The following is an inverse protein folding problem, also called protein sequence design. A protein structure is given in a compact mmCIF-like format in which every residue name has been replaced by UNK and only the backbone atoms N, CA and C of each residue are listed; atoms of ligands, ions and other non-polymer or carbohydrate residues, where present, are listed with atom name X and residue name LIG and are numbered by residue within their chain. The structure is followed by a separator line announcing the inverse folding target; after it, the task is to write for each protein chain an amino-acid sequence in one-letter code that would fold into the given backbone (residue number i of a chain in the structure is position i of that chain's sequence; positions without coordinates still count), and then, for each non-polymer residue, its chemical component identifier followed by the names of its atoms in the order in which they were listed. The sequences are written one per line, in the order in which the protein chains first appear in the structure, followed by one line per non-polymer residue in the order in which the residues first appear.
data_IF_211115666990
#
_entry.id   IF_211115666990
#
_cell.length_a   1.000
_cell.length_b   1.000
_cell.length_c   1.000
_cell.angle_alpha   90.00
_cell.angle_beta   90.00
_cell.angle_gamma   90.00
#
_symmetry.space_group_name_H-M   'P 1'
#
loop_
_entity.id
_entity.type
_entity.pdbx_description
1 polymer ?
#
# COMPACT_ATOMS: atom_id res chain seq x y z
N UNK A 1 -197.44 11.95 14.05
CA UNK A 1 -196.82 11.37 13.15
C UNK A 1 -196.99 12.81 12.15
N UNK A 2 -197.72 13.77 12.77
CA UNK A 2 -197.78 15.05 11.81
C UNK A 2 -196.48 16.08 11.89
N UNK A 3 -195.39 16.49 12.92
CA UNK A 3 -194.52 16.74 12.68
C UNK A 3 -193.24 16.97 12.02
N UNK A 4 -193.19 15.58 11.92
CA UNK A 4 -191.80 14.92 11.00
C UNK A 4 -191.67 15.46 9.73
N UNK A 5 -192.73 15.66 9.15
CA UNK A 5 -193.73 15.47 7.77
C UNK A 5 -193.51 17.07 7.43
N UNK A 6 -193.88 18.01 8.55
CA UNK A 6 -193.69 19.70 8.34
C UNK A 6 -192.01 19.79 8.09
N UNK A 7 -190.75 19.00 9.15
CA UNK A 7 -189.58 19.00 9.13
C UNK A 7 -188.91 18.52 7.56
N UNK A 8 -189.71 17.98 7.18
CA UNK A 8 -188.84 17.74 6.13
C UNK A 8 -189.02 18.56 4.77
N UNK A 9 -190.01 19.61 4.90
CA UNK A 9 -191.02 20.24 3.80
C UNK A 9 -189.75 21.56 3.99
N UNK A 10 -189.84 21.93 5.43
CA UNK A 10 -188.73 22.41 5.48
C UNK A 10 -187.00 23.01 5.44
N UNK A 11 -186.98 21.61 5.73
CA UNK A 11 -185.29 20.78 5.92
C UNK A 11 -184.21 21.69 4.76
N UNK A 12 -185.08 21.14 3.13
CA UNK A 12 -184.47 21.94 1.95
C UNK A 12 -184.35 23.42 1.79
N UNK A 13 -185.35 24.21 1.83
CA UNK A 13 -184.88 25.54 1.72
C UNK A 13 -183.98 26.12 3.00
N UNK A 14 -184.02 25.60 3.82
CA UNK A 14 -183.18 25.89 5.08
C UNK A 14 -181.92 25.62 4.71
N UNK A 15 -181.43 24.22 4.41
CA UNK A 15 -180.04 23.80 4.15
C UNK A 15 -179.82 24.47 2.60
N UNK A 16 -180.63 25.12 1.78
CA UNK A 16 -179.83 25.54 0.79
C UNK A 16 -179.86 27.37 0.96
N UNK A 17 -180.13 28.07 1.55
CA UNK A 17 -179.69 28.85 2.40
C UNK A 17 -178.31 29.33 3.04
N UNK A 18 -178.63 28.36 4.15
CA UNK A 18 -177.11 28.10 5.00
C UNK A 18 -175.64 28.00 4.59
N UNK A 19 -176.26 26.93 2.91
CA UNK A 19 -175.21 26.68 2.17
C UNK A 19 -174.53 28.25 1.06
N UNK A 20 -175.66 28.81 1.05
CA UNK A 20 -175.42 30.27 0.44
C UNK A 20 -174.87 31.37 1.26
N UNK A 21 -174.55 31.48 2.50
CA UNK A 21 -173.92 32.22 3.89
C UNK A 21 -172.60 31.34 3.78
N UNK A 22 -173.08 29.97 4.44
CA UNK A 22 -171.68 29.58 4.67
C UNK A 22 -170.81 30.02 3.07
N UNK A 23 -171.20 29.80 1.90
CA UNK A 23 -170.18 30.12 0.65
C UNK A 23 -169.83 31.76 0.67
N UNK A 24 -170.70 32.82 0.69
CA UNK A 24 -170.15 34.01 0.94
C UNK A 24 -169.63 34.25 1.62
N UNK A 25 -169.95 33.53 3.28
CA UNK A 25 -168.77 33.82 4.28
C UNK A 25 -167.24 33.49 3.81
N UNK A 26 -166.85 32.16 3.32
CA UNK A 26 -166.07 31.58 3.44
C UNK A 26 -165.38 32.51 2.20
N UNK A 27 -166.32 33.04 1.06
CA UNK A 27 -165.56 33.89 0.37
C UNK A 27 -165.06 35.25 0.81
N UNK A 28 -166.00 35.79 1.50
CA UNK A 28 -165.45 36.67 1.91
C UNK A 28 -163.89 36.53 3.49
N UNK A 29 -164.03 35.53 4.10
CA UNK A 29 -163.22 35.57 5.02
C UNK A 29 -161.79 34.83 4.42
N UNK A 30 -161.72 34.61 3.41
CA UNK A 30 -160.40 34.06 2.46
C UNK A 30 -160.33 34.62 1.15
N UNK A 31 -159.99 35.80 1.14
CA UNK A 31 -159.55 36.17 -0.52
C UNK A 31 -158.28 36.39 -0.45
N UNK A 32 -158.42 34.75 -0.95
CA UNK A 32 -157.16 34.18 -2.41
C UNK A 32 -157.70 34.61 -3.54
N UNK A 33 -157.71 35.57 -4.73
CA UNK A 33 -158.51 35.16 -5.60
C UNK A 33 -157.68 34.13 -6.41
N UNK A 34 -158.47 33.62 -7.29
CA UNK A 34 -157.86 32.47 -8.58
C UNK A 34 -156.23 32.51 -9.17
N UNK A 35 -156.21 33.82 -8.95
CA UNK A 35 -155.19 34.34 -10.15
C UNK A 35 -153.95 34.33 -8.91
N UNK A 36 -154.46 34.37 -7.81
CA UNK A 36 -153.30 33.87 -6.59
C UNK A 36 -153.13 33.22 -6.08
N UNK A 37 -154.02 31.94 -6.17
CA UNK A 37 -153.51 30.84 -5.96
C UNK A 37 -152.84 30.34 -7.45
N UNK A 38 -152.64 30.22 -9.17
CA UNK A 38 -152.50 30.31 -9.58
C UNK A 38 -150.98 30.69 -9.73
N UNK A 39 -150.52 32.12 -9.46
CA UNK A 39 -149.65 32.30 -9.19
C UNK A 39 -148.88 31.81 -8.03
N UNK A 40 -149.21 31.42 -6.79
CA UNK A 40 -148.73 31.04 -5.66
C UNK A 40 -147.85 29.23 -6.39
N UNK A 41 -148.91 28.41 -7.08
CA UNK A 41 -148.90 27.04 -7.77
C UNK A 41 -147.33 27.48 -8.83
N UNK A 42 -147.39 28.58 -9.42
CA UNK A 42 -146.19 28.29 -10.45
C UNK A 42 -145.12 29.31 -9.87
N UNK A 43 -145.35 30.25 -8.93
CA UNK A 43 -144.40 30.10 -7.85
C UNK A 43 -143.34 29.19 -7.59
N UNK A 44 -144.28 27.99 -6.42
CA UNK A 44 -143.65 26.83 -6.07
C UNK A 44 -143.00 26.16 -7.17
N UNK A 45 -143.57 26.24 -8.50
CA UNK A 45 -142.87 25.66 -9.44
C UNK A 45 -141.52 25.75 -9.52
N UNK A 46 -141.24 27.16 -10.04
CA UNK A 46 -140.45 28.15 -9.83
C UNK A 46 -139.32 27.78 -9.04
N UNK A 47 -139.68 27.65 -7.75
CA UNK A 47 -138.74 27.58 -6.67
C UNK A 47 -138.18 26.23 -6.83
N UNK A 48 -139.10 24.93 -7.25
CA UNK A 48 -138.22 24.03 -7.18
C UNK A 48 -137.63 23.52 -8.40
N UNK A 49 -138.03 24.26 -9.44
CA UNK A 49 -136.85 24.34 -10.80
C UNK A 49 -135.68 25.72 -10.79
N UNK A 50 -135.83 26.04 -10.10
CA UNK A 50 -134.76 26.68 -9.41
C UNK A 50 -133.64 26.12 -8.41
N UNK A 51 -134.05 25.29 -7.84
CA UNK A 51 -133.68 24.62 -6.46
C UNK A 51 -133.07 23.38 -7.34
N UNK A 52 -134.09 22.43 -8.04
CA UNK A 52 -133.56 21.71 -9.06
C UNK A 52 -132.05 21.99 -10.07
N UNK A 53 -132.23 23.29 -10.67
CA UNK A 53 -131.39 23.52 -11.44
C UNK A 53 -129.94 23.97 -10.58
N UNK A 54 -130.21 24.70 -9.51
CA UNK A 54 -128.89 25.18 -8.69
C UNK A 54 -128.52 23.78 -8.06
N UNK A 55 -129.09 22.90 -7.75
CA UNK A 55 -128.30 21.13 -7.61
C UNK A 55 -127.85 20.95 -8.53
N UNK A 56 -128.28 20.45 -9.52
CA UNK A 56 -127.50 20.12 -11.31
C UNK A 56 -126.19 20.96 -11.27
N UNK A 57 -126.13 22.42 -10.64
CA UNK A 57 -124.95 23.19 -11.25
C UNK A 57 -123.65 22.91 -9.85
N UNK A 58 -124.36 22.21 -8.55
CA UNK A 58 -123.56 22.15 -7.94
C UNK A 58 -122.85 20.98 -8.06
N UNK A 59 -123.76 19.75 -8.88
CA UNK A 59 -123.26 18.26 -9.07
C UNK A 59 -121.98 18.63 -9.87
N UNK A 60 -122.54 19.35 -11.73
CA UNK A 60 -121.60 19.40 -12.21
C UNK A 60 -120.61 20.10 -11.57
N UNK A 61 -120.53 21.01 -11.02
CA UNK A 61 -119.11 21.86 -9.98
C UNK A 61 -118.03 20.60 -9.42
N UNK A 62 -118.82 20.05 -8.72
CA UNK A 62 -118.70 18.83 -7.96
C UNK A 62 -117.80 18.06 -8.52
N UNK A 63 -118.38 17.58 -9.93
CA UNK A 63 -118.13 16.79 -10.82
C UNK A 63 -116.88 17.07 -12.15
N UNK A 64 -117.19 18.38 -12.25
CA UNK A 64 -115.80 18.94 -12.77
C UNK A 64 -114.19 18.87 -11.80
N UNK A 65 -114.16 19.58 -10.22
CA UNK A 65 -113.67 19.51 -9.32
C UNK A 65 -112.61 17.81 -9.25
N UNK A 66 -113.82 16.53 -9.44
CA UNK A 66 -113.45 15.34 -9.21
C UNK A 66 -113.24 15.27 -10.27
N UNK A 67 -113.09 15.66 -11.21
CA UNK A 67 -112.62 15.36 -12.78
C UNK A 67 -111.04 15.83 -12.79
N UNK A 68 -110.90 17.06 -12.88
CA UNK A 68 -109.60 17.74 -12.31
C UNK A 68 -108.90 17.07 -11.18
N UNK A 69 -109.48 16.69 -10.25
CA UNK A 69 -108.54 15.73 -8.94
C UNK A 69 -108.17 14.57 -9.35
N UNK A 70 -108.75 13.52 -9.86
CA UNK A 70 -108.39 12.35 -10.88
C UNK A 70 -107.91 12.17 -11.71
N UNK A 71 -107.17 13.84 -12.53
CA UNK A 71 -106.16 14.07 -13.66
C UNK A 71 -105.07 14.43 -13.01
N UNK A 72 -104.98 15.12 -11.84
CA UNK A 72 -104.04 15.86 -11.13
C UNK A 72 -103.39 14.22 -10.56
N UNK A 73 -104.58 13.42 -10.13
CA UNK A 73 -104.14 11.81 -9.03
C UNK A 73 -103.44 11.23 -9.73
N UNK A 74 -104.00 11.01 -11.49
CA UNK A 74 -103.12 10.24 -12.34
C UNK A 74 -101.33 11.14 -12.71
N UNK A 75 -101.89 12.17 -12.98
CA UNK A 75 -100.37 12.58 -13.13
C UNK A 75 -99.28 12.13 -11.82
N UNK A 76 -99.56 12.40 -10.95
CA UNK A 76 -98.73 12.08 -9.42
C UNK A 76 -98.24 10.62 -9.46
N UNK A 77 -99.13 10.08 -9.86
CA UNK A 77 -99.30 8.57 -9.72
C UNK A 77 -98.30 7.96 -11.02
N UNK A 78 -98.19 8.70 -12.35
CA UNK A 78 -97.09 8.82 -13.29
C UNK A 78 -95.77 8.97 -12.59
N UNK A 79 -95.62 10.29 -11.81
CA UNK A 79 -94.29 10.86 -11.58
C UNK A 79 -93.80 9.84 -10.22
N UNK A 80 -94.48 9.64 -10.14
CA UNK A 80 -94.03 8.33 -8.62
C UNK A 80 -93.64 7.36 -8.94
N UNK A 81 -94.27 6.59 -10.30
CA UNK A 81 -93.96 5.61 -11.21
C UNK A 81 -92.98 5.45 -11.56
N UNK A 82 -92.16 6.99 -12.20
CA UNK A 82 -91.37 7.00 -12.92
C UNK A 82 -90.31 7.31 -11.80
N UNK A 83 -90.10 8.09 -10.83
CA UNK A 83 -88.95 8.15 -9.94
C UNK A 83 -88.67 6.91 -9.24
N UNK A 84 -89.56 6.14 -9.07
CA UNK A 84 -89.88 4.83 -8.87
C UNK A 84 -88.67 4.06 -9.39
N UNK A 85 -89.06 4.00 -10.59
CA UNK A 85 -88.34 3.39 -12.04
C UNK A 85 -86.60 3.91 -11.53
N UNK A 86 -86.50 5.27 -11.57
CA UNK A 86 -84.98 5.73 -11.87
C UNK A 86 -84.70 5.38 -10.50
N UNK A 87 -85.08 5.44 -9.82
CA UNK A 87 -84.45 4.93 -8.07
C UNK A 87 -84.25 3.69 -7.69
N UNK A 88 -85.25 2.82 -8.28
CA UNK A 88 -84.57 1.30 -8.82
C UNK A 88 -83.15 1.18 -9.70
N UNK A 89 -83.34 1.85 -10.79
CA UNK A 89 -82.23 2.01 -11.84
C UNK A 89 -80.99 2.24 -11.48
N UNK A 90 -81.13 3.44 -10.31
CA UNK A 90 -79.78 3.98 -9.71
C UNK A 90 -79.44 3.11 -8.35
N UNK A 91 -80.04 2.28 -7.80
CA UNK A 91 -79.81 1.18 -7.00
C UNK A 91 -78.69 0.23 -7.53
N UNK A 92 -79.42 -0.31 -8.38
CA UNK A 92 -78.77 -1.31 -9.02
C UNK A 92 -77.20 -0.96 -9.63
N UNK A 93 -77.37 0.43 -10.30
CA UNK A 93 -76.03 0.66 -10.70
C UNK A 93 -74.89 1.19 -9.35
N UNK A 94 -75.87 1.44 -8.16
CA UNK A 94 -74.59 1.84 -6.99
C UNK A 94 -74.43 0.05 -6.48
N UNK A 95 -75.15 -0.69 -6.87
CA UNK A 95 -74.82 -1.90 -6.21
C UNK A 95 -73.82 -2.36 -7.32
N UNK A 96 -73.57 -2.27 -8.51
CA UNK A 96 -72.48 -2.43 -9.67
C UNK A 96 -71.35 -1.65 -9.43
N UNK A 97 -71.36 -0.40 -8.90
CA UNK A 97 -70.47 0.34 -8.63
C UNK A 97 -69.24 -0.94 -7.65
N UNK A 98 -70.66 -0.58 -6.45
CA UNK A 98 -69.59 -1.06 -5.00
C UNK A 98 -69.01 -2.60 -5.64
N UNK A 99 -69.67 -3.54 -5.98
CA UNK A 99 -69.01 -4.12 -6.45
C UNK A 99 -68.24 -4.72 -7.10
N UNK A 100 -67.59 -3.32 -7.81
CA UNK A 100 -66.84 -3.53 -9.07
C UNK A 100 -65.57 -2.76 -8.27
N UNK A 101 -66.15 -1.98 -7.54
CA UNK A 101 -64.83 -1.17 -6.32
C UNK A 101 -64.44 -1.94 -5.43
N UNK A 102 -65.00 -3.16 -5.21
CA UNK A 102 -64.74 -4.36 -4.15
C UNK A 102 -64.02 -5.25 -5.28
N UNK A 103 -63.99 -5.47 -6.38
CA UNK A 103 -63.17 -6.39 -6.91
C UNK A 103 -61.52 -5.83 -7.56
N UNK A 104 -61.63 -4.73 -7.54
CA UNK A 104 -60.47 -3.94 -7.44
C UNK A 104 -59.52 -3.68 -6.67
N UNK A 105 -60.91 -3.50 -4.94
CA UNK A 105 -59.99 -3.10 -4.31
C UNK A 105 -58.76 -5.18 -3.66
N UNK A 106 -59.83 -5.86 -4.10
CA UNK A 106 -59.58 -7.10 -3.86
C UNK A 106 -58.08 -7.47 -4.64
N UNK A 107 -58.04 -7.05 -6.00
CA UNK A 107 -57.16 -7.04 -7.05
C UNK A 107 -55.76 -6.24 -6.71
N UNK A 108 -56.29 -5.01 -5.83
CA UNK A 108 -54.86 -4.05 -5.51
C UNK A 108 -54.60 -4.84 -3.99
N UNK A 109 -55.33 -5.93 -3.21
CA UNK A 109 -54.73 -5.82 -1.84
C UNK A 109 -53.45 -7.44 -2.73
N UNK A 110 -54.01 -8.03 -3.28
CA UNK A 110 -53.54 -9.50 -4.19
C UNK A 110 -51.99 -8.97 -4.60
N UNK A 111 -51.90 -7.62 -5.84
CA UNK A 111 -51.25 -7.04 -6.53
C UNK A 111 -49.75 -6.44 -4.96
N UNK A 112 -50.42 -5.64 -3.79
CA UNK A 112 -50.13 -5.58 -2.89
C UNK A 112 -48.81 -6.55 -2.30
N UNK A 113 -49.59 -7.54 -1.75
CA UNK A 113 -49.27 -8.58 -1.34
C UNK A 113 -48.19 -9.70 -2.56
N UNK A 114 -47.99 -9.49 -3.47
CA UNK A 114 -47.27 -9.99 -4.35
C UNK A 114 -45.64 -9.10 -4.01
N UNK A 115 -46.08 -8.12 -4.21
CA UNK A 115 -44.95 -6.68 -4.34
C UNK A 115 -44.04 -6.88 -3.13
N UNK A 116 -44.82 -7.07 -1.74
CA UNK A 116 -44.32 -6.87 -0.45
C UNK A 116 -43.65 -8.42 -0.53
N UNK A 117 -44.05 -10.09 -1.25
CA UNK A 117 -43.21 -11.10 -1.61
C UNK A 117 -42.05 -10.93 -2.53
N UNK A 118 -42.63 -10.17 -3.30
CA UNK A 118 -41.07 -10.21 -4.28
C UNK A 118 -40.12 -8.85 -3.66
N UNK A 119 -39.98 -7.90 -2.96
CA UNK A 119 -39.45 -7.14 -2.18
C UNK A 119 -38.60 -7.93 -1.03
N UNK A 120 -39.16 -8.33 -0.31
CA UNK A 120 -38.77 -9.68 0.57
C UNK A 120 -37.63 -10.70 -0.23
N UNK A 121 -37.84 -11.28 -1.41
CA UNK A 121 -37.60 -12.29 -2.38
C UNK A 121 -35.63 -11.06 -2.91
N UNK A 122 -35.66 -10.14 -3.23
CA UNK A 122 -35.18 -9.02 -3.46
C UNK A 122 -34.17 -8.64 -2.28
N UNK A 123 -34.81 -8.59 -1.01
CA UNK A 123 -33.59 -8.55 -0.16
C UNK A 123 -32.79 -9.42 0.75
N UNK A 124 -33.65 -10.79 0.36
CA UNK A 124 -32.95 -12.33 0.54
C UNK A 124 -31.89 -12.45 -0.67
N UNK A 125 -31.90 -12.07 -2.13
CA UNK A 125 -31.15 -12.15 -2.91
C UNK A 125 -30.10 -10.64 -2.87
N UNK A 126 -30.24 -9.68 -2.50
CA UNK A 126 -29.41 -8.83 -2.48
C UNK A 126 -28.03 -8.89 -1.15
N UNK A 127 -28.61 -9.61 -0.28
CA UNK A 127 -28.33 -10.27 1.28
C UNK A 127 -26.94 -11.56 1.02
N UNK A 128 -28.06 -12.33 0.18
CA UNK A 128 -26.89 -13.53 -0.90
C UNK A 128 -25.53 -12.95 -1.71
N UNK A 129 -25.95 -11.78 -2.63
CA UNK A 129 -24.89 -11.42 -3.07
C UNK A 129 -24.08 -10.72 -2.67
N UNK A 130 -24.33 -9.84 -1.18
CA UNK A 130 -23.14 -9.64 -0.13
C UNK A 130 -22.44 -10.43 0.69
N UNK A 131 -23.45 -11.40 1.10
CA UNK A 131 -22.00 -12.46 1.46
C UNK A 131 -21.06 -12.83 0.18
N UNK A 132 -21.72 -13.44 -0.89
CA UNK A 132 -20.80 -13.95 -2.16
C UNK A 132 -19.62 -12.83 -2.22
N UNK A 133 -19.90 -11.41 -2.37
CA UNK A 133 -19.22 -10.89 -3.15
C UNK A 133 -18.25 -10.58 -1.64
N UNK A 134 -18.32 -10.11 -0.40
CA UNK A 134 -17.65 -10.62 1.13
C UNK A 134 -16.64 -11.55 0.79
N UNK A 135 -17.30 -12.89 0.33
CA UNK A 135 -16.60 -14.52 0.15
C UNK A 135 -15.98 -14.22 -0.79
N UNK A 136 -15.79 -13.96 -1.70
CA UNK A 136 -14.83 -13.51 -3.35
C UNK A 136 -13.75 -12.20 -2.80
N UNK A 137 -14.15 -11.12 -1.98
CA UNK A 137 -12.74 -10.35 -1.68
C UNK A 137 -11.91 -11.21 -0.76
N UNK A 138 -13.09 -11.75 0.15
CA UNK A 138 -11.66 -12.69 1.17
C UNK A 138 -10.88 -13.83 0.63
N UNK A 139 -11.43 -14.21 -0.47
CA UNK A 139 -10.59 -15.16 -1.35
C UNK A 139 -9.40 -14.35 -2.46
N UNK A 140 -9.91 -13.25 -2.87
CA UNK A 140 -8.94 -12.61 -3.74
C UNK A 140 -7.91 -12.02 -2.75
N UNK A 141 -8.16 -11.59 -1.34
CA UNK A 141 -7.09 -11.43 -0.48
C UNK A 141 -6.39 -12.39 -0.01
N UNK A 142 -7.02 -13.14 0.26
CA UNK A 142 -6.00 -14.59 -0.12
C UNK A 142 -5.16 -14.76 -0.72
N UNK A 143 -5.84 -14.56 -1.72
CA UNK A 143 -4.96 -15.10 -3.36
C UNK A 143 -4.12 -14.11 -3.67
N UNK A 144 -4.12 -12.69 -3.07
CA UNK A 144 -2.85 -11.51 -3.52
C UNK A 144 -1.95 -12.02 -2.17
N UNK A 145 -2.22 -12.10 -0.93
CA UNK A 145 -1.08 -12.68 0.42
C UNK A 145 -0.63 -13.70 -0.25
N UNK A 146 -1.03 -15.22 -0.81
CA UNK A 146 0.02 -16.01 -1.66
C UNK A 146 0.73 -15.55 -2.55
N UNK A 147 0.47 -14.52 -3.47
CA UNK A 147 1.06 -14.20 -4.30
C UNK A 147 2.44 -13.45 -3.81
N UNK A 148 2.53 -12.97 -3.17
CA UNK A 148 3.25 -11.90 -2.12
C UNK A 148 3.93 -12.87 -1.64
N UNK A 149 3.64 -14.08 -1.48
CA UNK A 149 4.64 -14.75 -0.35
C UNK A 149 5.22 -15.93 -1.26
N UNK A 150 4.36 -16.28 -3.11
CA UNK A 150 5.46 -16.68 -3.93
C UNK A 150 6.69 -16.05 -3.86
N UNK A 151 6.17 -14.53 -4.44
CA UNK A 151 7.22 -13.66 -4.80
C UNK A 151 8.29 -13.45 -3.69
N UNK A 152 7.89 -13.71 -2.81
CA UNK A 152 9.13 -13.38 -1.58
C UNK A 152 9.86 -14.94 -1.47
N UNK A 153 9.55 -16.37 -1.51
CA UNK A 153 9.73 -17.59 -1.50
C UNK A 153 11.19 -17.71 -2.89
N UNK A 154 10.57 -16.63 -4.17
CA UNK A 154 11.37 -16.80 -5.25
C UNK A 154 12.16 -16.03 -4.94
N UNK A 155 12.02 -14.54 -4.50
CA UNK A 155 13.53 -13.70 -4.03
C UNK A 155 14.74 -14.90 -2.73
N UNK A 156 13.87 -15.46 -2.51
CA UNK A 156 14.42 -16.00 -1.55
C UNK A 156 15.58 -17.06 -1.77
N UNK A 157 15.07 -18.15 -3.04
CA UNK A 157 15.28 -18.89 -4.00
C UNK A 157 16.46 -18.46 -4.93
N UNK A 158 16.38 -17.35 -5.13
CA UNK A 158 17.42 -16.36 -6.18
C UNK A 158 18.40 -16.10 -5.35
N UNK A 159 17.97 -15.66 -4.05
CA UNK A 159 19.41 -15.25 -3.07
C UNK A 159 20.38 -16.38 -2.79
N UNK A 160 19.66 -17.68 -2.31
CA UNK A 160 20.29 -18.65 -2.15
C UNK A 160 21.00 -19.61 -2.72
N UNK A 161 20.55 -19.15 -4.43
CA UNK A 161 21.10 -19.39 -5.57
C UNK A 161 22.71 -18.61 -5.90
N UNK A 162 22.27 -17.59 -5.65
CA UNK A 162 23.31 -16.59 -5.71
C UNK A 162 24.80 -16.83 -4.83
N UNK A 163 24.14 -16.78 -3.58
CA UNK A 163 25.24 -17.27 -2.16
C UNK A 163 25.67 -18.98 -2.45
N UNK A 164 24.69 -19.58 -3.48
CA UNK A 164 25.59 -21.00 -3.74
C UNK A 164 26.37 -20.98 -4.89
N UNK A 165 26.12 -20.13 -5.79
CA UNK A 165 27.28 -20.23 -7.00
C UNK A 165 28.13 -19.10 -6.61
N UNK A 166 28.86 -18.69 -5.21
CA UNK A 166 29.57 -17.40 -4.66
C UNK A 166 30.61 -18.56 -3.84
N UNK A 167 29.99 -19.39 -3.33
CA UNK A 167 30.10 -20.22 -2.26
C UNK A 167 30.78 -21.34 -2.90
N UNK A 168 30.11 -21.54 -4.30
CA UNK A 168 31.17 -22.81 -5.61
C UNK A 168 32.07 -21.84 -6.06
N UNK A 169 32.44 -20.36 -6.17
CA UNK A 169 33.12 -19.86 -6.97
C UNK A 169 34.49 -19.87 -5.78
N UNK A 170 34.15 -19.30 -4.41
CA UNK A 170 35.30 -19.78 -3.52
C UNK A 170 35.90 -20.66 -3.07
N UNK A 171 35.28 -21.70 -3.29
CA UNK A 171 35.42 -22.87 -3.38
C UNK A 171 37.04 -23.70 -4.27
N UNK A 172 36.23 -23.12 -5.72
CA UNK A 172 37.58 -23.16 -6.68
C UNK A 172 38.31 -22.64 -6.64
N UNK A 173 38.44 -21.19 -6.06
CA UNK A 173 39.12 -20.17 -5.59
C UNK A 173 40.46 -20.84 -4.64
N UNK A 174 39.66 -21.02 -3.92
CA UNK A 174 40.20 -22.22 -2.79
C UNK A 174 40.89 -23.22 -2.98
N UNK A 175 40.17 -24.11 -4.19
CA UNK A 175 41.23 -24.77 -4.78
C UNK A 175 42.58 -24.90 -5.49
N UNK A 176 42.24 -23.93 -6.40
CA UNK A 176 43.10 -23.26 -7.27
C UNK A 176 44.45 -22.69 -6.08
N UNK A 177 44.44 -22.06 -5.27
CA UNK A 177 44.78 -21.26 -4.38
C UNK A 177 45.78 -22.61 -3.65
N UNK A 178 44.94 -23.92 -3.05
CA UNK A 178 45.43 -25.04 -2.54
C UNK A 178 46.41 -25.18 -3.38
N UNK A 179 46.32 -25.50 -4.80
CA UNK A 179 46.58 -26.64 -5.93
C UNK A 179 48.25 -25.29 -6.21
N UNK A 180 48.15 -23.88 -6.21
CA UNK A 180 49.13 -23.26 -6.33
C UNK A 180 50.10 -23.83 -5.47
N UNK A 181 50.06 -23.89 -4.10
CA UNK A 181 50.35 -23.83 -2.80
C UNK A 181 51.00 -25.31 -2.57
N UNK A 182 50.58 -26.51 -3.38
CA UNK A 182 51.12 -27.27 -3.16
C UNK A 182 52.11 -27.43 -4.03
N UNK A 183 52.04 -26.85 -5.87
CA UNK A 183 53.06 -27.54 -6.67
C UNK A 183 54.22 -26.43 -6.16
N UNK A 184 53.96 -25.07 -5.41
CA UNK A 184 55.00 -24.28 -4.91
C UNK A 184 55.75 -24.91 -3.67
N UNK A 185 54.71 -25.67 -2.88
CA UNK A 185 55.73 -27.13 -1.94
C UNK A 185 56.83 -27.49 -2.56
N UNK A 186 55.89 -28.08 -3.64
CA UNK A 186 56.55 -29.33 -4.71
C UNK A 186 57.91 -28.71 -5.24
N UNK A 187 57.81 -27.81 -5.96
CA UNK A 187 59.12 -27.05 -6.46
C UNK A 187 59.95 -26.91 -5.21
N UNK A 188 59.47 -26.13 -4.22
CA UNK A 188 60.53 -25.47 -3.17
C UNK A 188 61.21 -27.21 -2.60
N UNK A 189 60.49 -28.21 -2.15
CA UNK A 189 60.77 -29.44 -2.29
C UNK A 189 62.04 -30.10 -2.86
N UNK A 190 61.78 -29.82 -4.53
CA UNK A 190 62.99 -29.84 -5.62
C UNK A 190 64.29 -29.26 -5.65
N UNK A 191 63.80 -27.99 -5.11
CA UNK A 191 65.11 -26.77 -4.55
C UNK A 191 66.01 -27.24 -3.47
N UNK A 192 65.45 -27.53 -2.57
CA UNK A 192 65.83 -28.43 -1.58
C UNK A 192 66.72 -29.58 -1.36
N UNK A 193 66.01 -30.49 -2.62
CA UNK A 193 66.42 -31.49 -2.72
C UNK A 193 67.95 -31.28 -3.92
N UNK A 194 67.66 -30.62 -4.72
CA UNK A 194 68.94 -29.73 -5.28
C UNK A 194 70.27 -29.27 -4.69
N UNK A 195 69.91 -28.60 -3.58
CA UNK A 195 70.78 -28.21 -2.66
C UNK A 195 70.95 -29.01 -1.63
N UNK A 196 70.47 -30.00 -1.40
CA UNK A 196 70.88 -31.22 -0.81
C UNK A 196 72.24 -31.86 -1.30
N UNK A 197 71.76 -32.24 -2.71
CA UNK A 197 72.61 -33.15 -3.63
C UNK A 197 73.76 -32.06 -3.41
N UNK A 198 74.01 -30.45 -4.02
CA UNK A 198 75.12 -29.83 -3.69
C UNK A 198 75.53 -29.86 -2.41
N UNK A 199 75.44 -29.78 -1.74
CA UNK A 199 75.79 -30.30 -0.49
C UNK A 199 76.65 -31.16 0.23
N UNK A 200 76.13 -32.16 -0.67
CA UNK A 200 76.07 -33.67 -0.41
C UNK A 200 77.43 -34.04 -1.65
N UNK A 201 77.52 -33.50 -2.75
CA UNK A 201 78.71 -33.03 -3.54
C UNK A 201 79.79 -32.43 -3.17
N UNK A 202 79.49 -31.03 -2.36
CA UNK A 202 80.54 -30.14 -2.35
C UNK A 202 80.94 -31.56 -0.51
N UNK A 203 80.58 -31.61 0.01
CA UNK A 203 80.93 -32.35 1.27
C UNK A 203 81.82 -33.63 0.46
N UNK A 204 81.10 -34.47 -0.61
CA UNK A 204 82.28 -35.28 -1.28
C UNK A 204 83.35 -34.70 -2.00
N UNK A 205 83.88 -33.55 -2.56
CA UNK A 205 84.62 -32.46 -2.75
C UNK A 205 85.74 -32.77 -1.26
N UNK A 206 84.69 -31.96 -0.33
CA UNK A 206 85.34 -31.41 0.57
C UNK A 206 86.42 -32.97 1.21
N UNK A 207 85.64 -34.34 1.28
CA UNK A 207 86.00 -35.56 1.81
C UNK A 207 87.55 -35.34 1.10
N UNK A 208 86.96 -35.41 -0.44
CA UNK A 208 88.31 -35.93 -1.31
C UNK A 208 89.30 -35.17 -1.35
N UNK A 209 89.12 -33.51 -0.85
CA UNK A 209 90.08 -32.65 -0.45
C UNK A 209 91.28 -32.65 0.65
N UNK A 210 90.20 -33.34 2.00
CA UNK A 210 91.11 -33.92 2.99
C UNK A 210 91.77 -35.27 2.96
N UNK A 211 91.01 -36.02 2.31
CA UNK A 211 91.89 -37.25 1.44
C UNK A 211 93.37 -36.73 0.71
N UNK A 212 93.01 -36.14 0.07
CA UNK A 212 94.70 -35.27 -1.08
C UNK A 212 95.71 -34.85 0.26
N UNK A 213 95.01 -33.81 1.21
CA UNK A 213 95.47 -33.49 1.98
C UNK A 213 96.34 -34.72 2.87
N UNK A 214 95.70 -35.45 3.24
CA UNK A 214 96.47 -36.83 4.22
C UNK A 214 96.89 -36.96 3.30
N UNK A 215 96.83 -37.25 1.95
CA UNK A 215 97.88 -38.38 1.40
C UNK A 215 98.88 -37.08 0.96
N UNK A 216 99.13 -36.25 0.82
CA UNK A 216 100.05 -34.98 1.28
C UNK A 216 100.97 -34.99 2.27
N UNK A 217 100.37 -34.81 2.81
CA UNK A 217 100.90 -34.63 4.81
C UNK A 217 101.38 -36.34 4.87
N UNK A 218 100.82 -37.38 4.26
CA UNK A 218 101.62 -38.63 4.40
C UNK A 218 102.62 -38.42 3.92
N UNK A 219 102.79 -37.76 2.45
CA UNK A 219 103.91 -37.47 1.56
C UNK A 219 105.12 -36.61 2.34
N UNK A 220 104.18 -35.87 2.73
CA UNK A 220 105.57 -35.05 3.94
C UNK A 220 105.77 -35.48 4.92
N UNK A 221 104.85 -36.50 5.31
CA UNK A 221 105.78 -37.49 6.52
C UNK A 221 106.87 -38.33 5.83
N UNK A 222 106.62 -38.39 4.67
CA UNK A 222 107.58 -39.80 4.23
C UNK A 222 108.91 -39.21 3.67
N UNK A 223 108.63 -37.55 3.31
CA UNK A 223 109.59 -36.76 3.05
C UNK A 223 110.49 -36.25 4.24
N UNK A 224 109.80 -35.88 5.26
CA UNK A 224 110.33 -35.54 6.55
C UNK A 224 111.01 -36.87 7.24
N UNK A 225 110.75 -38.15 7.31
CA UNK A 225 111.24 -39.71 7.16
C UNK A 225 112.13 -39.58 6.53
N UNK A 226 112.69 -39.00 4.92
CA UNK A 226 113.76 -39.27 3.86
C UNK A 226 114.46 -37.81 4.96
N UNK A 227 114.25 -37.10 5.00
CA UNK A 227 114.72 -35.50 5.71
C UNK A 227 116.03 -36.68 6.94
N UNK A 228 114.99 -36.99 7.33
CA UNK A 228 115.58 -37.42 9.27
C UNK A 228 116.18 -38.71 8.56
N UNK A 229 115.65 -39.76 7.80
CA UNK A 229 117.24 -41.04 7.41
C UNK A 229 118.57 -40.45 6.19
N UNK A 230 118.00 -38.95 5.85
CA UNK A 230 118.98 -37.97 5.35
C UNK A 230 120.09 -37.36 6.39
N UNK A 231 119.25 -37.13 7.35
CA UNK A 231 120.01 -36.11 8.81
C UNK A 231 120.97 -37.36 8.73
N UNK A 232 120.40 -38.12 9.46
CA UNK A 232 120.88 -39.45 9.91
C UNK A 232 121.99 -39.70 9.05
N UNK A 233 121.94 -40.12 7.92
CA UNK A 233 123.07 -40.06 7.26
C UNK A 233 124.12 -39.12 6.85
N UNK A 234 123.62 -37.88 7.10
CA UNK A 234 124.59 -36.69 7.29
C UNK A 234 125.02 -36.67 9.01
N UNK A 235 124.32 -37.17 9.70
CA UNK A 235 125.51 -37.12 11.35
C UNK A 235 125.82 -38.27 11.01
N UNK A 236 126.14 -39.35 10.03
CA UNK A 236 126.71 -40.57 9.90
C UNK A 236 128.06 -40.15 9.08
N UNK A 237 128.09 -39.61 8.33
CA UNK A 237 128.83 -38.76 7.69
C UNK A 237 129.97 -37.69 8.25
N UNK A 238 129.24 -37.27 8.91
CA UNK A 238 129.83 -35.90 9.86
C UNK A 238 130.61 -36.42 11.33
N UNK A 239 130.27 -37.60 11.79
CA UNK A 239 131.10 -38.39 12.82
C UNK A 239 132.25 -38.99 12.23
N UNK A 240 132.51 -38.96 11.15
CA UNK A 240 133.96 -39.01 10.36
C UNK A 240 134.12 -37.64 10.28
N UNK A 241 135.37 -37.57 10.94
CA UNK A 241 136.32 -35.82 10.28
C UNK A 241 136.07 -34.34 10.76
N UNK A 242 136.63 -34.12 11.88
CA UNK A 242 136.54 -33.01 12.36
C UNK A 242 137.69 -32.11 11.75
N UNK A 243 136.91 -30.93 11.33
CA UNK A 243 137.85 -29.15 11.90
C UNK A 243 136.79 -28.06 10.92
N UNK A 244 137.00 -27.56 12.02
CA UNK A 244 137.10 -25.89 11.47
C UNK A 244 136.03 -25.19 10.58
N UNK A 245 134.92 -24.27 11.54
CA UNK A 245 135.45 -22.66 11.23
C UNK A 245 134.03 -22.11 10.02
N UNK A 246 133.53 -21.16 10.61
CA UNK A 246 132.69 -19.82 9.46
C UNK A 246 131.12 -20.03 10.40
N UNK A 247 130.98 -18.85 10.75
CA UNK A 247 129.91 -17.89 10.07
C UNK A 247 129.95 -16.99 9.54
N UNK A 248 129.29 -16.17 9.09
CA UNK A 248 128.38 -15.18 9.62
C UNK A 248 126.87 -14.73 9.09
N UNK A 249 126.27 -14.71 10.36
CA UNK A 249 125.35 -13.31 9.54
C UNK A 249 124.56 -12.67 8.32
N UNK A 250 123.38 -11.96 8.85
CA UNK A 250 122.52 -10.79 7.69
C UNK A 250 121.38 -10.61 8.65
N UNK A 251 121.38 -9.71 9.52
CA UNK A 251 120.34 -8.67 10.03
C UNK A 251 120.01 -7.67 8.44
N UNK A 252 119.20 -7.09 8.01
CA UNK A 252 118.72 -5.59 7.46
C UNK A 252 117.14 -5.82 7.03
N UNK A 253 116.42 -4.78 7.03
CA UNK A 253 116.72 -3.21 7.48
C UNK A 253 115.38 -2.66 7.67
N UNK A 254 115.28 -1.47 8.82
CA UNK A 254 113.96 -0.61 8.74
C UNK A 254 113.78 0.20 7.35
N UNK A 255 112.50 0.26 7.65
CA UNK A 255 112.21 1.64 7.32
C UNK A 255 111.41 2.03 5.96
N UNK A 256 110.11 2.00 5.70
CA UNK A 256 109.53 2.50 4.16
C UNK A 256 108.08 2.33 4.93
N UNK A 257 107.19 2.39 6.14
CA UNK A 257 106.22 1.79 6.54
C UNK A 257 105.66 3.13 7.09
N UNK A 258 106.83 4.24 7.44
CA UNK A 258 105.92 5.21 8.02
C UNK A 258 105.84 6.40 7.28
N UNK A 259 106.03 6.45 6.23
CA UNK A 259 105.35 7.87 4.74
C UNK A 259 103.77 7.71 5.19
N UNK A 260 103.24 6.44 3.97
CA UNK A 260 102.38 5.84 3.81
C UNK A 260 101.24 5.85 5.02
N UNK A 261 101.15 5.70 6.11
CA UNK A 261 100.47 5.84 7.02
C UNK A 261 99.83 6.92 7.81
N UNK A 262 100.32 8.19 7.48
CA UNK A 262 100.05 9.33 7.68
C UNK A 262 99.27 9.95 6.71
N UNK A 263 99.59 9.75 5.44
CA UNK A 263 98.47 10.26 4.09
C UNK A 263 97.20 9.14 4.40
N UNK A 264 97.63 7.62 4.54
CA UNK A 264 96.67 6.83 4.72
C UNK A 264 95.61 7.82 5.84
N UNK A 265 95.87 7.73 7.13
CA UNK A 265 94.96 8.42 8.22
C UNK A 265 94.44 9.80 8.20
N UNK A 266 95.00 10.20 7.20
CA UNK A 266 94.07 11.74 6.78
C UNK A 266 93.12 11.14 5.99
N UNK A 267 93.40 10.53 4.38
CA UNK A 267 92.19 10.46 3.69
C UNK A 267 91.26 9.56 4.43
N UNK A 268 91.45 8.57 5.70
CA UNK A 268 90.68 7.46 6.33
C UNK A 268 89.74 8.88 7.38
N UNK A 269 90.48 9.84 7.64
CA UNK A 269 89.64 10.42 8.93
C UNK A 269 88.45 11.53 8.24
N UNK A 270 89.23 11.65 6.51
CA UNK A 270 88.21 12.70 5.58
C UNK A 270 87.33 11.96 5.61
N UNK A 271 87.58 10.49 5.18
CA UNK A 271 86.56 9.61 4.34
C UNK A 271 85.20 9.18 5.40
N UNK A 272 85.74 9.20 6.54
CA UNK A 272 85.20 8.28 8.10
C UNK A 272 84.15 9.87 8.20
N UNK A 273 84.53 11.41 8.47
CA UNK A 273 83.89 12.25 8.31
C UNK A 273 83.06 12.62 7.35
N UNK A 274 83.33 12.57 6.12
CA UNK A 274 82.21 12.80 5.04
C UNK A 274 80.83 11.37 5.10
N UNK A 275 81.81 10.28 5.81
CA UNK A 275 80.44 9.39 5.92
C UNK A 275 79.94 9.84 6.91
N UNK A 276 80.42 10.11 7.92
CA UNK A 276 79.59 10.28 9.11
C UNK A 276 78.14 11.56 9.35
N UNK A 277 78.72 12.74 8.38
CA UNK A 277 78.05 14.06 7.81
C UNK A 277 76.90 13.25 6.85
N UNK A 278 77.13 12.12 5.91
CA UNK A 278 76.48 11.57 4.93
C UNK A 278 74.93 11.07 5.62
N UNK A 279 75.57 9.89 6.68
CA UNK A 279 73.96 9.43 7.66
C UNK A 279 73.95 10.48 8.46
N UNK A 280 74.62 11.67 9.04
CA UNK A 280 73.71 12.14 10.03
C UNK A 280 72.48 13.47 9.32
N UNK A 281 73.17 13.38 8.44
CA UNK A 281 72.08 14.65 7.11
C UNK A 281 70.73 13.49 6.91
N UNK A 282 71.37 12.17 6.52
CA UNK A 282 69.94 10.59 6.42
C UNK A 282 69.35 11.24 7.46
N UNK A 283 69.67 10.97 8.84
CA UNK A 283 69.11 11.06 9.55
C UNK A 283 68.23 12.16 9.83
N UNK A 284 68.36 13.21 9.90
CA UNK A 284 68.00 14.31 10.03
C UNK A 284 66.97 14.27 9.00
N UNK A 285 67.04 14.09 8.01
CA UNK A 285 66.01 13.89 6.88
C UNK A 285 64.92 12.60 7.53
N UNK A 286 65.28 12.00 7.58
CA UNK A 286 64.06 11.19 8.11
C UNK A 286 63.10 11.37 9.18
N UNK A 287 64.08 11.98 10.29
CA UNK A 287 63.21 12.55 11.35
C UNK A 287 62.46 14.09 11.60
N UNK A 288 62.94 14.57 10.09
CA UNK A 288 62.33 15.48 9.82
C UNK A 288 62.09 16.75 10.21
N UNK A 289 61.65 17.75 10.41
CA UNK A 289 61.86 19.09 11.04
C UNK A 289 61.94 19.24 12.50
N UNK A 290 61.57 18.32 13.44
CA UNK A 290 61.50 18.29 14.87
C UNK A 290 63.17 17.49 15.20
N UNK A 291 64.00 17.13 14.46
CA UNK A 291 64.80 16.00 14.65
C UNK A 291 65.73 16.96 15.66
N UNK A 292 66.74 16.38 16.76
CA UNK A 292 67.28 17.30 17.60
C UNK A 292 68.75 17.50 16.49
N UNK A 293 69.04 16.94 15.91
CA UNK A 293 70.13 17.27 15.41
C UNK A 293 70.08 18.91 14.31
N UNK A 294 68.62 19.05 13.90
CA UNK A 294 68.68 20.34 13.22
C UNK A 294 68.14 21.56 14.47
N UNK A 295 67.88 21.03 15.94
CA UNK A 295 67.87 22.12 16.56
C UNK A 295 69.35 22.13 17.41
N UNK A 296 70.11 21.37 17.07
CA UNK A 296 71.67 21.60 17.05
C UNK A 296 72.08 22.49 16.40
N UNK A 297 72.42 22.08 15.19
CA UNK A 297 72.77 23.10 13.93
C UNK A 297 72.10 24.43 13.97
N UNK A 298 71.10 24.57 14.49
CA UNK A 298 70.20 26.03 14.69
C UNK A 298 71.25 26.71 15.84
N UNK A 299 71.20 25.91 16.88
CA UNK A 299 72.15 27.21 17.99
C UNK A 299 73.36 26.81 17.89
N UNK A 300 74.46 26.95 16.86
CA UNK A 300 75.42 26.92 16.89
C UNK A 300 75.34 27.70 15.57
N UNK A 301 75.22 29.27 16.41
CA UNK A 301 75.39 30.48 15.54
C UNK A 301 76.93 31.15 15.39
N UNK A 302 77.82 31.22 14.62
CA UNK A 302 79.31 32.07 14.33
C UNK A 302 80.09 31.68 15.01
N UNK A 303 80.91 30.29 14.29
CA UNK A 303 82.35 30.37 15.51
C UNK A 303 83.26 30.84 13.63
N UNK A 304 84.56 31.38 14.79
CA UNK A 304 85.54 31.78 13.83
C UNK A 304 86.21 30.46 12.52
N UNK A 305 86.64 30.41 11.78
CA UNK A 305 87.57 29.13 11.21
C UNK A 305 88.60 28.76 12.18
N UNK A 306 88.75 27.69 12.37
CA UNK A 306 90.08 27.14 12.84
C UNK A 306 91.13 26.46 11.67
N UNK A 307 92.10 27.36 11.66
CA UNK A 307 93.44 26.87 10.67
C UNK A 307 93.84 25.88 11.50
N UNK A 308 94.58 24.99 10.33
CA UNK A 308 95.31 23.56 10.82
C UNK A 308 96.63 24.40 11.05
N UNK A 309 97.95 24.10 11.01
CA UNK A 309 99.44 24.59 11.10
C UNK A 309 99.91 24.86 10.13
N UNK A 310 99.12 24.53 8.70
CA UNK A 310 99.77 24.79 7.46
C UNK A 310 98.98 25.94 6.60
N UNK A 311 97.67 26.74 7.49
CA UNK A 311 97.16 27.80 7.61
C UNK A 311 95.81 27.59 6.71
N UNK A 312 95.38 26.26 6.64
CA UNK A 312 93.86 25.52 5.73
C UNK A 312 92.82 25.21 6.73
N UNK A 313 92.08 26.33 6.73
CA UNK A 313 90.74 26.14 7.30
C UNK A 313 90.18 24.58 7.21
N UNK A 314 89.91 24.40 8.59
CA UNK A 314 89.31 22.94 9.24
C UNK A 314 87.69 23.02 8.84
N UNK A 315 87.34 22.45 7.97
CA UNK A 315 85.92 22.51 7.75
C UNK A 315 84.95 21.37 8.87
N UNK A 316 84.11 21.94 9.96
CA UNK A 316 83.64 21.05 10.78
C UNK A 316 82.32 19.78 9.93
N UNK A 317 82.45 19.20 11.11
CA UNK A 317 81.46 18.55 10.51
C UNK A 317 79.66 18.99 10.52
N UNK A 318 79.51 19.86 11.49
CA UNK A 318 78.25 20.79 11.27
C UNK A 318 78.52 21.27 9.53
N UNK A 319 79.55 22.26 9.58
CA UNK A 319 79.56 23.02 8.19
C UNK A 319 78.91 22.01 7.45
N UNK A 320 79.50 21.02 6.85
CA UNK A 320 79.80 19.80 5.85
C UNK A 320 77.84 19.10 6.01
N UNK A 321 77.42 18.67 7.15
CA UNK A 321 76.04 18.70 7.26
C UNK A 321 74.90 19.70 6.42
N UNK A 322 75.57 20.90 6.99
CA UNK A 322 74.66 22.25 6.23
C UNK A 322 74.86 22.22 5.30
N UNK A 323 76.22 22.16 4.47
CA UNK A 323 75.95 21.90 2.81
C UNK A 323 75.34 20.74 2.09
N UNK A 324 75.74 19.80 3.01
CA UNK A 324 74.93 18.60 2.48
C UNK A 324 73.01 18.73 2.32
N UNK A 325 72.82 19.41 3.46
CA UNK A 325 71.63 19.89 3.47
C UNK A 325 70.80 21.00 2.46
N UNK A 326 71.88 21.73 2.42
CA UNK A 326 71.62 22.90 1.36
C UNK A 326 71.12 22.82 -0.16
N UNK A 327 72.46 21.54 -0.58
CA UNK A 327 73.01 20.67 -1.94
C UNK A 327 71.16 19.99 -1.76
N UNK A 328 70.68 19.61 -1.07
CA UNK A 328 69.64 18.67 -0.94
C UNK A 328 68.21 19.43 -1.64
N UNK A 329 68.36 20.49 -1.22
CA UNK A 329 67.59 21.72 -1.01
C UNK A 329 67.28 22.66 -2.26
N UNK A 330 68.52 22.52 -2.74
CA UNK A 330 68.18 22.80 -4.08
C UNK A 330 67.67 22.05 -4.90
N UNK A 331 66.25 22.54 -6.16
CA UNK A 331 65.75 21.67 -7.13
C UNK A 331 66.61 21.57 -8.27
N UNK A 332 66.89 20.56 -8.23
CA UNK A 332 67.67 20.19 -9.92
C UNK A 332 67.04 20.66 -10.80
N UNK A 333 67.88 21.44 -11.43
CA UNK A 333 67.59 21.72 -13.04
C UNK A 333 67.44 21.03 -13.91
N UNK A 334 66.39 20.13 -14.18
CA UNK A 334 66.48 19.44 -15.49
C UNK A 334 66.91 20.74 -16.93
N UNK A 335 67.89 20.23 -17.39
CA UNK A 335 68.48 20.62 -18.90
C UNK A 335 68.39 19.20 -19.21
N UNK A 336 67.28 19.47 -19.74
CA UNK A 336 67.09 18.36 -21.14
C UNK A 336 67.33 19.51 -22.44
N UNK A 337 67.76 19.64 -22.91
CA UNK A 337 68.68 19.91 -24.47
C UNK A 337 68.46 18.81 -25.11
N UNK A 338 67.90 18.70 -26.45
CA UNK A 338 68.41 18.19 -27.86
C UNK A 338 68.44 16.92 -27.90
#
# INVERSE_FOLDING_TARGET
MSAVLLALLIAPPIWRRAMLLTRRHVEAETPLTLNEIQAQRDGLRAEHALAERKLELMLDNIREKYALQLAELSEKERLVRNLTAELAAHNVASNELRSSVSGRQGELEQAAALIVEHERLIEQKSAELEHLHRRMSSTAMKADGLQIEVAAQSARIDNLTDELKEARQDKRDSDNLRQRAEAEIKALQQKLEQEVQRTTELEKRASALLSQLGDREAKLSRLEKEIERVKDRLRKVLADGRQKGGAPVLEATRGKAALVQAQETKLLREEMNALAAQVVAMVARLEGPESKVNALLATEGERVPVQDANGEVIISLADRIRALQAAASKPRETTETR
#
